data_IF_029163256784
#
_entry.id   IF_029163256784
#
_cell.length_a   1.000
_cell.length_b   1.000
_cell.length_c   1.000
_cell.angle_alpha   90.00
_cell.angle_beta   90.00
_cell.angle_gamma   90.00
#
_symmetry.space_group_name_H-M   'P 1'
#
loop_
_entity.id
_entity.type
_entity.pdbx_description
1 polymer ?
#
# COMPACT_ATOMS: atom_id res chain seq x y z
N UNK A 1 -10.92 8.96 20.34
CA UNK A 1 -10.81 8.34 19.45
C UNK A 1 -12.14 8.06 18.24
N UNK A 2 -12.70 8.82 18.22
CA UNK A 2 -13.62 9.07 16.97
C UNK A 2 -13.05 9.26 15.86
N UNK A 3 -11.64 10.14 15.83
CA UNK A 3 -11.06 11.19 15.16
C UNK A 3 -10.46 9.57 14.22
N UNK A 4 -9.40 9.01 15.29
CA UNK A 4 -8.73 7.89 14.71
C UNK A 4 -9.11 6.78 14.65
N UNK A 5 -10.47 6.56 14.53
CA UNK A 5 -11.45 5.37 13.72
C UNK A 5 -11.53 5.58 12.36
N UNK A 6 -12.36 6.95 12.18
CA UNK A 6 -12.71 7.64 11.26
C UNK A 6 -11.22 7.77 9.89
N UNK A 7 -10.51 7.97 10.41
CA UNK A 7 -9.28 8.20 9.56
C UNK A 7 -8.47 7.20 9.26
N UNK A 8 -8.84 6.04 10.40
CA UNK A 8 -8.06 4.81 10.15
C UNK A 8 -9.25 3.84 9.37
N UNK A 9 -9.65 4.03 9.53
CA UNK A 9 -11.31 3.58 7.84
C UNK A 9 -11.23 3.95 6.89
N UNK A 10 -11.01 4.85 6.77
CA UNK A 10 -10.86 5.81 5.28
C UNK A 10 -9.12 5.35 4.90
N UNK A 11 -8.05 4.84 5.83
CA UNK A 11 -7.01 4.35 5.30
C UNK A 11 -7.10 2.52 5.13
N UNK A 12 -8.51 2.13 5.27
CA UNK A 12 -8.44 1.06 5.10
C UNK A 12 -9.18 0.94 3.73
N UNK A 13 -10.09 1.73 3.73
CA UNK A 13 -10.47 1.88 2.42
C UNK A 13 -9.83 2.24 0.83
N UNK A 14 -8.83 3.04 1.29
CA UNK A 14 -7.92 3.58 0.36
C UNK A 14 -7.00 2.62 -0.17
N UNK A 15 -6.59 1.74 0.88
CA UNK A 15 -5.85 0.66 -0.01
C UNK A 15 -6.86 -0.58 -0.60
N UNK A 16 -8.02 -0.59 0.05
CA UNK A 16 -9.08 -1.42 -0.51
C UNK A 16 -9.28 -1.03 -2.20
N UNK A 17 -9.35 0.51 -2.06
CA UNK A 17 -9.69 0.69 -3.53
C UNK A 17 -8.06 0.83 -4.66
N UNK A 18 -6.90 0.84 -3.64
CA UNK A 18 -5.94 0.83 -4.55
C UNK A 18 -5.78 -0.76 -4.96
N UNK A 19 -5.99 -1.77 -4.01
CA UNK A 19 -5.93 -3.43 -4.60
C UNK A 19 -7.16 -3.99 -5.09
N UNK A 20 -8.28 -2.90 -5.38
CA UNK A 20 -9.89 -3.35 -6.39
C UNK A 20 -9.63 -3.70 -7.51
N UNK A 21 -8.93 -3.07 -8.35
CA UNK A 21 -8.59 -3.30 -9.88
C UNK A 21 -7.48 -5.22 -9.73
N UNK A 22 -7.18 -5.16 -9.18
CA UNK A 22 -6.64 -6.73 -8.60
C UNK A 22 -7.30 -7.54 -8.56
N UNK A 23 -8.36 -7.43 -7.92
CA UNK A 23 -8.88 -8.46 -7.59
C UNK A 23 -10.39 -8.62 -8.45
N UNK A 24 -10.65 -7.57 -9.45
CA UNK A 24 -11.77 -7.99 -10.38
C UNK A 24 -10.98 -7.86 -11.89
N UNK A 25 -9.46 -7.77 -12.10
CA UNK A 25 -9.09 -7.88 -13.23
C UNK A 25 -9.24 -9.02 -14.27
N UNK A 26 -9.19 -9.83 -13.94
CA UNK A 26 -9.42 -11.07 -14.63
C UNK A 26 -10.65 -10.55 -15.12
N UNK A 27 -11.94 -10.80 -14.70
CA UNK A 27 -13.52 -10.35 -14.73
C UNK A 27 -13.50 -9.43 -16.12
N UNK A 28 -12.88 -8.01 -15.80
CA UNK A 28 -13.01 -6.99 -16.41
C UNK A 28 -12.13 -7.65 -18.13
N UNK A 29 -11.17 -8.09 -18.11
CA UNK A 29 -10.31 -8.89 -19.50
C UNK A 29 -11.22 -9.91 -20.00
N UNK A 30 -11.73 -10.80 -19.11
CA UNK A 30 -12.45 -11.65 -20.32
C UNK A 30 -13.47 -10.93 -20.60
N UNK A 31 -14.70 -9.58 -20.26
CA UNK A 31 -15.43 -8.95 -20.95
C UNK A 31 -14.76 -8.32 -21.65
N UNK A 32 -13.71 -7.49 -21.88
CA UNK A 32 -13.38 -6.71 -22.97
C UNK A 32 -12.39 -7.19 -23.92
N UNK A 33 -12.28 -8.49 -24.02
CA UNK A 33 -11.12 -9.39 -24.24
C UNK A 33 -9.54 -8.98 -24.39
N UNK A 34 -9.41 -8.21 -22.97
CA UNK A 34 -7.96 -7.50 -22.54
C UNK A 34 -6.53 -8.56 -23.17
N UNK A 35 -5.75 -8.62 -23.80
CA UNK A 35 -4.26 -8.78 -23.45
C UNK A 35 -4.03 -8.53 -22.37
N UNK A 36 -3.16 -9.78 -21.56
CA UNK A 36 -1.96 -9.01 -20.64
C UNK A 36 -1.62 -8.34 -20.28
N UNK A 37 -0.79 -7.53 -21.62
CA UNK A 37 -0.10 -6.15 -21.99
C UNK A 37 -1.63 -5.42 -21.28
N UNK A 38 -2.81 -5.19 -21.95
CA UNK A 38 -3.75 -3.97 -21.72
C UNK A 38 -4.39 -4.21 -19.93
N UNK A 39 -4.01 -5.78 -19.51
CA UNK A 39 -4.55 -6.06 -18.52
C UNK A 39 -3.61 -5.42 -17.23
N UNK A 40 -2.48 -5.25 -17.48
CA UNK A 40 -1.49 -5.00 -17.06
C UNK A 40 -1.24 -2.81 -16.69
N UNK A 41 -1.87 -2.49 -18.21
CA UNK A 41 -2.00 -1.44 -18.18
C UNK A 41 -3.22 -0.53 -17.13
N UNK A 42 -3.67 -1.20 -17.24
CA UNK A 42 -5.22 -1.50 -16.20
C UNK A 42 -5.00 -1.16 -15.13
N UNK A 43 -3.93 -1.70 -14.34
CA UNK A 43 -2.97 -1.50 -13.21
C UNK A 43 -2.27 -0.24 -13.05
N UNK A 44 -1.53 0.21 -13.69
CA UNK A 44 -1.15 1.59 -14.68
C UNK A 44 -2.10 2.15 -14.04
N UNK A 45 -2.85 2.47 -14.87
CA UNK A 45 -4.58 3.32 -14.86
C UNK A 45 -4.74 3.75 -13.40
N UNK A 46 -4.90 3.04 -12.28
CA UNK A 46 -5.03 3.20 -11.25
C UNK A 46 -3.75 3.77 -10.19
N UNK A 47 -2.40 2.76 -10.85
CA UNK A 47 -1.13 3.25 -9.45
C UNK A 47 -0.46 4.05 -10.00
N UNK A 48 -0.72 5.04 -11.32
CA UNK A 48 0.73 5.77 -11.45
C UNK A 48 -0.10 7.17 -11.02
N UNK A 49 -1.69 7.61 -11.05
CA UNK A 49 -1.68 8.82 -10.28
C UNK A 49 -2.16 8.64 -9.10
N UNK A 50 -2.15 7.63 -8.59
CA UNK A 50 -2.51 7.22 -7.13
C UNK A 50 -0.93 7.87 -6.49
N UNK A 51 0.34 7.47 -7.27
CA UNK A 51 1.59 7.50 -6.72
C UNK A 51 2.25 8.78 -6.87
N UNK A 52 1.90 9.80 -8.10
CA UNK A 52 2.40 10.82 -8.67
C UNK A 52 1.18 11.91 -7.58
N UNK A 53 -0.21 11.86 -7.52
CA UNK A 53 -1.03 12.66 -7.26
C UNK A 53 -0.61 12.58 -6.08
N UNK A 54 -0.12 11.70 -5.08
CA UNK A 54 -0.01 12.23 -3.59
C UNK A 54 0.98 13.09 -3.12
N UNK A 55 2.07 13.53 -3.91
CA UNK A 55 2.84 14.74 -3.98
C UNK A 55 1.97 16.13 -4.42
N UNK A 56 0.92 16.34 -4.86
CA UNK A 56 0.55 17.36 -5.03
C UNK A 56 -1.41 17.13 -4.05
N UNK A 57 -1.57 16.47 -4.09
CA UNK A 57 -2.55 16.00 -2.98
C UNK A 57 -1.85 16.97 -1.64
N UNK A 58 -1.06 16.59 -1.05
CA UNK A 58 0.17 16.91 0.05
C UNK A 58 -0.22 18.65 0.02
N UNK A 59 0.15 19.63 -1.06
CA UNK A 59 -0.03 20.61 -1.33
C UNK A 59 -1.20 21.43 -1.10
N UNK A 60 -2.39 20.75 -2.03
CA UNK A 60 -3.61 20.89 -1.67
C UNK A 60 -4.15 20.58 -0.06
N UNK A 61 -3.69 19.71 0.50
CA UNK A 61 -4.44 19.53 2.06
C UNK A 61 -3.89 20.75 2.80
N UNK A 62 -2.12 21.54 2.73
CA UNK A 62 -1.66 22.20 3.14
C UNK A 62 -2.09 23.88 3.05
N UNK A 63 -2.84 23.56 1.24
CA UNK A 63 -3.73 25.26 0.71
C UNK A 63 -5.85 25.10 1.24
N UNK A 64 -6.08 23.96 1.41
CA UNK A 64 -7.57 23.71 2.11
C UNK A 64 -7.53 23.31 3.18
N UNK A 65 -6.95 22.60 3.84
CA UNK A 65 -6.86 22.10 5.20
C UNK A 65 -7.32 20.36 4.72
N UNK A 66 -6.72 19.85 5.75
CA UNK A 66 -6.90 17.82 5.61
C UNK A 66 -8.34 17.47 5.38
N UNK A 67 -9.29 18.27 6.06
CA UNK A 67 -10.29 17.25 6.52
C UNK A 67 -11.07 17.40 4.89
N UNK A 68 -10.96 18.84 4.36
CA UNK A 68 -11.48 19.06 2.72
C UNK A 68 -11.32 18.15 2.08
N UNK A 69 -9.75 17.73 1.93
CA UNK A 69 -9.20 16.55 1.03
C UNK A 69 -9.48 15.28 1.37
N UNK A 70 -9.47 14.62 2.55
CA UNK A 70 -10.37 13.58 3.16
C UNK A 70 -11.79 13.58 2.71
N UNK A 71 -12.53 14.38 2.80
CA UNK A 71 -13.70 14.73 2.59
C UNK A 71 -14.13 14.54 0.88
N UNK A 72 -13.29 15.45 0.09
CA UNK A 72 -12.94 15.65 -1.61
C UNK A 72 -12.81 13.50 -2.05
N UNK A 73 -11.33 13.53 -1.58
CA UNK A 73 -10.89 11.90 -2.09
C UNK A 73 -12.41 10.89 -1.36
N UNK A 74 -13.21 11.41 -0.34
CA UNK A 74 -14.00 10.06 -0.27
C UNK A 74 -15.32 10.44 -1.10
N UNK A 75 -15.81 11.43 -1.46
CA UNK A 75 -16.96 11.46 -2.60
C UNK A 75 -16.31 11.30 -3.97
N UNK A 76 -14.86 11.99 -4.25
CA UNK A 76 -14.57 11.85 -5.67
C UNK A 76 -14.42 10.20 -5.53
N UNK A 77 -14.02 9.39 -4.76
CA UNK A 77 -14.31 7.75 -5.18
C UNK A 77 -15.06 6.97 -5.07
N UNK A 78 -16.09 7.70 -3.97
CA UNK A 78 -17.63 7.13 -4.29
C UNK A 78 -17.91 7.77 -5.78
N UNK A 79 -17.97 8.74 -6.42
CA UNK A 79 -18.71 8.62 -7.65
C UNK A 79 -18.04 8.15 -8.79
N UNK A 80 -16.64 7.51 -8.71
CA UNK A 80 -15.98 6.95 -9.83
C UNK A 80 -16.28 5.58 -9.48
N UNK A 81 -16.12 5.45 -8.36
CA UNK A 81 -16.55 3.89 -7.93
C UNK A 81 -17.87 3.52 -8.77
N UNK A 82 -19.19 4.35 -8.36
CA UNK A 82 -20.44 3.75 -8.98
C UNK A 82 -20.88 4.12 -10.26
N UNK A 83 -19.60 5.15 -11.28
CA UNK A 83 -19.88 5.45 -12.21
C UNK A 83 -19.30 4.24 -13.12
N UNK A 84 -18.75 3.71 -12.59
CA UNK A 84 -18.33 2.10 -13.35
C UNK A 84 -19.72 1.27 -13.61
N UNK A 85 -20.92 1.44 -13.26
CA UNK A 85 -22.34 1.09 -13.45
C UNK A 85 -22.54 1.15 -14.49
N UNK A 86 -21.80 2.06 -15.52
CA UNK A 86 -22.48 2.91 -17.13
C UNK A 86 -21.39 2.35 -17.83
N UNK A 87 -20.15 1.41 -17.72
CA UNK A 87 -18.91 1.74 -18.20
C UNK A 87 -19.00 0.06 -19.32
N UNK A 88 -19.19 1.19 -20.65
CA UNK A 88 -19.76 0.51 -21.82
C UNK A 88 -18.26 -0.24 -22.39
N UNK A 89 -17.12 0.34 -22.13
CA UNK A 89 -16.10 0.11 -23.00
C UNK A 89 -14.71 0.34 -22.68
N UNK A 90 -13.72 -0.11 -23.07
CA UNK A 90 -12.54 -0.50 -22.51
C UNK A 90 -12.12 1.32 -22.15
N UNK A 91 -12.42 2.04 -22.65
CA UNK A 91 -11.37 3.29 -22.96
C UNK A 91 -12.43 4.29 -21.57
N UNK A 92 -13.01 3.89 -21.78
CA UNK A 92 -14.41 4.15 -20.23
C UNK A 92 -13.74 3.60 -18.99
N UNK A 93 -13.35 2.60 -19.04
CA UNK A 93 -12.93 1.92 -17.89
C UNK A 93 -11.70 2.28 -17.58
N UNK A 94 -10.23 2.55 -18.03
CA UNK A 94 -8.99 3.02 -18.21
C UNK A 94 -9.47 4.69 -17.41
N UNK A 95 -10.24 5.17 -17.66
CA UNK A 95 -10.69 6.52 -17.43
C UNK A 95 -11.23 6.38 -15.83
N UNK A 96 -12.20 5.78 -16.03
CA UNK A 96 -12.51 5.57 -14.37
C UNK A 96 -11.64 5.58 -13.73
N UNK A 97 -10.80 4.21 -13.51
CA UNK A 97 -8.99 3.21 -13.12
C UNK A 97 -8.33 5.10 -12.67
N UNK A 98 -7.94 5.56 -13.77
CA UNK A 98 -6.81 6.76 -13.50
C UNK A 98 -7.87 7.58 -12.81
N UNK A 99 -9.56 8.12 -12.74
CA UNK A 99 -9.85 8.72 -12.26
C UNK A 99 -10.16 8.95 -10.40
N UNK A 100 -10.00 7.29 -10.18
CA UNK A 100 -9.82 6.33 -9.17
C UNK A 100 -8.89 6.81 -8.18
N UNK A 101 -7.44 6.45 -9.36
CA UNK A 101 -6.36 6.50 -8.59
C UNK A 101 -5.90 8.23 -8.11
N UNK A 102 -6.80 9.40 -8.84
CA UNK A 102 -6.74 10.59 -8.51
C UNK A 102 -7.27 10.96 -7.32
N UNK A 103 -8.35 10.36 -7.01
CA UNK A 103 -9.07 10.50 -5.84
C UNK A 103 -8.42 10.05 -4.29
N UNK A 104 -7.88 8.47 -5.22
CA UNK A 104 -7.39 7.84 -3.75
C UNK A 104 -6.23 8.69 -3.51
N UNK A 105 -5.42 8.95 -4.35
CA UNK A 105 -3.88 9.39 -3.56
C UNK A 105 -3.78 10.80 -2.87
N UNK A 106 -5.34 11.64 -2.54
CA UNK A 106 -5.65 12.44 -1.65
C UNK A 106 -5.50 11.76 0.01
N UNK A 107 -5.66 10.50 0.10
CA UNK A 107 -5.88 10.24 1.10
C UNK A 107 -4.48 10.09 1.88
N UNK A 108 -3.35 9.46 2.32
CA UNK A 108 -2.22 9.55 3.06
C UNK A 108 -1.55 10.78 3.17
N UNK A 109 -1.33 12.43 1.93
CA UNK A 109 -0.74 13.38 2.99
C UNK A 109 -1.88 14.09 3.55
N UNK A 110 -3.26 13.77 3.53
CA UNK A 110 -4.29 14.45 4.52
C UNK A 110 -4.56 13.65 5.38
N UNK A 111 -5.26 12.51 5.27
CA UNK A 111 -5.38 11.18 6.45
C UNK A 111 -4.01 11.38 7.58
N UNK A 112 -3.04 11.21 7.54
CA UNK A 112 -1.58 11.34 7.86
C UNK A 112 -1.21 12.71 9.10
N UNK A 113 -1.57 13.81 8.06
CA UNK A 113 -1.32 14.42 8.35
C UNK A 113 -2.43 15.31 10.12
N UNK A 114 -3.85 14.98 9.10
CA UNK A 114 -5.03 15.35 10.37
C UNK A 114 -4.75 14.39 11.46
N UNK A 115 -4.24 13.09 11.37
CA UNK A 115 -3.69 11.99 12.68
C UNK A 115 -3.30 12.57 13.25
N UNK A 116 -2.07 13.43 12.42
CA UNK A 116 -0.51 13.82 13.73
C UNK A 116 -1.26 15.14 14.19
N UNK A 117 -1.78 15.62 13.85
CA UNK A 117 -2.08 17.11 14.08
C UNK A 117 -2.85 17.29 15.26
N UNK A 118 -3.83 16.04 15.29
CA UNK A 118 -5.51 16.08 15.92
C UNK A 118 -4.90 15.17 17.03
N UNK A 119 -4.10 14.63 16.68
CA UNK A 119 -3.79 13.24 18.23
C UNK A 119 -2.73 13.87 19.01
N UNK A 120 -3.21 13.70 20.64
CA UNK A 120 -1.96 14.14 21.50
C UNK A 120 -0.79 13.56 21.48
N UNK A 121 0.06 14.15 21.86
CA UNK A 121 1.62 13.39 21.68
C UNK A 121 1.55 11.69 22.32
N UNK A 122 0.94 11.81 23.77
CA UNK A 122 0.99 10.45 24.65
C UNK A 122 0.45 9.15 23.83
N UNK A 123 -1.39 9.64 22.55
CA UNK A 123 -1.86 8.67 21.81
C UNK A 123 -1.31 8.53 20.17
N UNK A 124 -0.46 9.33 20.15
CA UNK A 124 -0.34 9.21 18.52
C UNK A 124 0.83 7.75 18.16
N UNK A 125 1.29 7.37 19.05
CA UNK A 125 1.60 6.20 19.03
C UNK A 125 0.62 4.77 18.69
N UNK A 126 -0.04 4.92 19.70
CA UNK A 126 -1.29 3.56 19.33
C UNK A 126 -2.51 4.60 18.35
N UNK A 127 -2.50 5.68 18.55
CA UNK A 127 -3.30 6.10 16.76
C UNK A 127 -3.05 5.72 15.22
N UNK A 128 -1.33 5.63 15.01
CA UNK A 128 -0.74 5.24 14.35
C UNK A 128 -0.38 3.95 13.67
N UNK A 129 -0.37 3.09 15.00
CA UNK A 129 -0.32 1.55 15.77
C UNK A 129 -1.85 1.29 14.79
N UNK A 130 -3.15 1.39 15.47
CA UNK A 130 -4.34 1.63 14.97
C UNK A 130 -4.31 1.92 13.27
N UNK A 131 -3.68 2.83 12.81
CA UNK A 131 -4.13 3.17 11.11
C UNK A 131 -3.32 2.28 10.52
N UNK A 132 -2.05 1.76 11.00
CA UNK A 132 -1.34 0.74 9.47
C UNK A 132 -1.86 -0.25 10.12
N UNK A 133 -2.44 -0.97 11.10
CA UNK A 133 -3.25 -2.38 11.03
C UNK A 133 -4.37 -2.56 10.33
N UNK A 134 -5.33 -1.12 10.46
CA UNK A 134 -6.78 -0.89 9.54
C UNK A 134 -6.35 -1.05 7.57
N UNK A 135 -4.98 0.07 7.56
CA UNK A 135 -5.04 -0.16 6.34
C UNK A 135 -4.29 -1.82 5.82
N UNK A 136 -3.43 -2.26 6.43
CA UNK A 136 -2.90 -3.82 5.69
C UNK A 136 -4.05 -4.59 6.14
N UNK A 137 -5.40 -4.53 6.98
CA UNK A 137 -6.79 -5.00 6.62
C UNK A 137 -7.16 -4.43 4.90
N UNK A 138 -7.55 -3.20 5.11
CA UNK A 138 -7.97 -2.99 3.62
C UNK A 138 -7.17 -3.43 2.62
N UNK A 139 -5.89 -3.72 2.33
CA UNK A 139 -4.94 -4.43 1.24
C UNK A 139 -5.70 -6.20 1.49
N UNK A 140 -5.59 -6.77 2.12
CA UNK A 140 -6.80 -8.20 2.57
C UNK A 140 -8.22 -7.91 1.60
N UNK A 141 -9.15 -7.07 2.25
CA UNK A 141 -10.17 -6.63 2.24
C UNK A 141 -10.89 -6.80 0.99
N UNK A 142 -9.55 -6.24 0.05
CA UNK A 142 -10.25 -6.13 -1.45
C UNK A 142 -10.66 -7.44 -2.18
N UNK A 143 -9.46 -8.04 -2.49
CA UNK A 143 -9.93 -9.42 -2.42
C UNK A 143 -10.77 -10.05 -2.21
N UNK A 144 -11.03 -10.21 -0.85
CA UNK A 144 -12.00 -10.90 0.26
C UNK A 144 -13.77 -10.54 -0.30
N UNK A 145 -13.81 -9.13 -0.52
CA UNK A 145 -15.11 -8.45 -0.65
C UNK A 145 -15.36 -8.84 -2.08
N UNK A 146 -14.19 -8.68 -3.40
CA UNK A 146 -14.95 -8.84 -4.78
C UNK A 146 -14.64 -10.63 -4.91
N UNK A 147 -14.23 -11.86 -4.36
CA UNK A 147 -14.50 -12.79 -3.85
C UNK A 147 -15.83 -13.33 -3.53
N UNK A 148 -16.28 -12.66 -2.33
CA UNK A 148 -17.40 -12.87 -1.91
C UNK A 148 -18.74 -12.27 -2.82
N UNK A 149 -18.79 -11.20 -3.74
CA UNK A 149 -19.73 -10.71 -4.34
C UNK A 149 -19.53 -11.50 -5.59
N UNK A 150 -18.35 -12.20 -6.39
CA UNK A 150 -17.83 -12.86 -7.85
C UNK A 150 -18.80 -14.32 -7.36
N UNK A 151 -19.00 -14.59 -5.87
CA UNK A 151 -19.73 -15.95 -5.45
C UNK A 151 -20.74 -15.86 -5.60
N UNK A 152 -21.37 -14.96 -5.16
CA UNK A 152 -23.23 -14.78 -5.61
C UNK A 152 -23.48 -14.43 -6.69
N UNK A 153 -22.43 -13.29 -7.20
CA UNK A 153 -23.06 -12.83 -8.29
C UNK A 153 -21.52 -12.86 -9.31
N UNK A 154 -21.66 -14.21 -10.38
CA UNK A 154 -20.23 -14.14 -10.36
C UNK A 154 -20.28 -13.34 -12.25
N UNK A 155 -19.01 -12.71 -12.36
CA UNK A 155 -19.04 -11.72 -13.49
C UNK A 155 -19.10 -9.96 -13.15
N UNK A 156 -19.95 -10.23 -11.97
CA UNK A 156 -20.67 -8.71 -11.54
C UNK A 156 -19.36 -7.48 -10.96
N UNK A 157 -18.54 -7.70 -11.65
CA UNK A 157 -17.62 -6.75 -11.12
C UNK A 157 -18.03 -5.17 -10.84
N UNK A 158 -19.37 -4.96 -11.89
CA UNK A 158 -19.85 -3.44 -11.61
C UNK A 158 -20.59 -3.07 -10.02
N UNK A 159 -21.17 -4.22 -10.04
CA UNK A 159 -21.85 -4.63 -8.67
C UNK A 159 -20.40 -4.53 -7.22
N UNK A 160 -19.46 -5.02 -7.51
CA UNK A 160 -17.94 -4.86 -6.72
C UNK A 160 -17.68 -3.08 -6.50
N UNK A 161 -17.46 -2.43 -7.47
CA UNK A 161 -17.64 -1.38 -7.61
C UNK A 161 -18.62 -0.48 -7.08
N UNK A 162 -19.84 -0.56 -7.51
CA UNK A 162 -20.92 -0.23 -6.53
C UNK A 162 -21.08 -0.43 -5.06
N UNK A 163 -20.52 -1.23 -4.51
CA UNK A 163 -20.06 -1.48 -3.13
C UNK A 163 -19.20 -0.61 -2.46
N UNK A 164 -18.49 -0.38 -3.45
CA UNK A 164 -16.91 0.27 -2.95
C UNK A 164 -17.74 2.02 -2.60
N UNK A 165 -18.57 2.23 -3.90
CA UNK A 165 -18.79 3.50 -3.96
C UNK A 165 -19.49 3.92 -3.03
N UNK A 166 -20.74 3.09 -2.25
CA UNK A 166 -21.37 2.94 -1.48
C UNK A 166 -20.48 3.03 0.00
N UNK A 167 -19.88 2.57 -0.28
CA UNK A 167 -19.02 2.60 1.34
C UNK A 167 -17.94 3.53 1.26
N UNK A 168 -17.63 3.84 0.32
CA UNK A 168 -16.84 5.34 0.26
C UNK A 168 -18.23 6.68 0.88
N UNK A 169 -18.94 6.80 -0.24
CA UNK A 169 -20.20 7.83 0.38
C UNK A 169 -20.03 7.60 1.45
N UNK A 170 -20.49 6.44 2.50
CA UNK A 170 -21.29 6.53 3.71
C UNK A 170 -20.40 7.11 4.71
N UNK A 171 -18.85 6.97 4.27
CA UNK A 171 -17.73 6.80 5.15
C UNK A 171 -17.40 8.15 4.99
N UNK A 172 -17.49 9.18 4.02
CA UNK A 172 -17.94 10.52 3.40
C UNK A 172 -18.38 10.76 3.84
N UNK A 173 -19.74 10.73 4.72
CA UNK A 173 -20.50 11.34 5.04
C UNK A 173 -20.66 11.42 6.66
N UNK A 174 -20.28 10.10 6.93
CA UNK A 174 -19.84 10.42 8.62
C UNK A 174 -18.16 11.37 8.82
N UNK A 175 -17.32 11.30 7.67
CA UNK A 175 -16.03 12.59 8.02
C UNK A 175 -16.62 13.55 7.53
N UNK A 176 -17.53 13.98 7.22
CA UNK A 176 -18.43 15.18 6.67
C UNK A 176 -18.59 15.72 7.93
N UNK A 177 -19.44 15.04 8.60
CA UNK A 177 -20.68 15.15 9.61
C UNK A 177 -20.44 15.26 11.28
N UNK A 178 -18.77 14.28 11.08
CA UNK A 178 -18.33 14.27 12.29
C UNK A 178 -17.46 14.42 12.88
N UNK A 179 -16.48 14.64 11.43
CA UNK A 179 -14.64 15.74 12.00
C UNK A 179 -15.55 17.18 12.17
N UNK A 180 -14.72 17.71 12.96
CA UNK A 180 -14.91 19.40 12.95
C UNK A 180 -13.67 19.61 12.36
N UNK A 181 -14.72 20.91 10.93
CA UNK A 181 -12.69 21.57 10.42
C UNK A 181 -12.03 22.03 12.01
N UNK A 182 -10.61 21.94 11.25
CA UNK A 182 -9.45 22.14 11.58
C UNK A 182 -9.77 23.57 12.22
N UNK A 183 -9.59 24.24 13.37
CA UNK A 183 -10.44 25.31 13.50
C UNK A 183 -9.07 26.30 12.73
N UNK A 184 -9.41 27.23 12.70
CA UNK A 184 -8.42 28.13 12.08
C UNK A 184 -7.53 29.08 12.84
N UNK A 185 -7.43 27.84 14.26
CA UNK A 185 -6.26 28.12 15.13
C UNK A 185 -5.07 27.68 14.51
N UNK A 186 -4.75 28.22 13.50
CA UNK A 186 -3.13 27.49 13.48
C UNK A 186 -1.94 27.80 14.45
N UNK A 187 -1.88 27.12 15.09
CA UNK A 187 -0.77 27.34 16.06
C UNK A 187 0.35 28.20 15.46
N UNK A 188 0.34 29.56 15.29
CA UNK A 188 1.14 30.64 14.68
C UNK A 188 2.30 30.38 14.41
N UNK A 189 2.73 29.87 12.63
CA UNK A 189 3.78 28.98 12.25
C UNK A 189 5.25 29.45 13.17
N UNK A 190 5.37 30.69 13.57
CA UNK A 190 6.05 31.41 14.36
C UNK A 190 5.83 31.35 15.88
N UNK A 191 4.86 30.84 16.70
CA UNK A 191 5.30 30.42 17.72
C UNK A 191 6.52 29.48 17.74
N UNK A 192 7.08 29.51 18.59
CA UNK A 192 8.53 28.65 19.49
C UNK A 192 7.60 27.97 20.23
N UNK A 193 7.85 26.55 19.71
CA UNK A 193 7.16 25.30 20.51
C UNK A 193 7.46 25.45 21.79
N UNK A 194 6.71 26.18 23.03
CA UNK A 194 6.29 26.42 24.43
C UNK A 194 6.61 25.08 24.81
N UNK A 195 7.07 23.62 24.54
CA UNK A 195 6.79 22.46 24.82
C UNK A 195 7.62 22.10 25.62
N UNK A 196 7.28 21.34 26.77
CA UNK A 196 7.90 21.04 28.07
C UNK A 196 9.67 20.35 27.45
N UNK A 197 10.47 21.26 28.20
CA UNK A 197 12.04 20.41 27.80
C UNK A 197 12.29 19.33 28.04
N UNK A 198 11.40 18.19 28.47
CA UNK A 198 11.52 17.17 28.75
C UNK A 198 11.52 16.22 27.67
N UNK A 199 10.95 16.53 26.36
CA UNK A 199 10.48 16.06 24.72
C UNK A 199 11.25 16.55 24.07
N UNK A 200 12.10 17.79 24.08
CA UNK A 200 13.09 18.01 23.35
C UNK A 200 14.15 17.35 22.68
N UNK A 201 14.57 16.17 23.48
CA UNK A 201 15.76 15.50 23.27
C UNK A 201 15.89 13.88 22.85
N UNK A 202 14.74 13.87 21.28
CA UNK A 202 14.74 12.25 20.61
C UNK A 202 15.78 12.76 19.39
N UNK A 203 15.62 13.52 19.05
CA UNK A 203 16.42 13.74 17.40
C UNK A 203 16.99 14.78 17.54
N UNK A 204 18.49 15.24 17.52
CA UNK A 204 19.49 16.38 17.07
C UNK A 204 18.82 16.88 16.13
N UNK A 205 18.64 18.48 16.73
CA UNK A 205 17.86 19.82 15.97
C UNK A 205 18.45 20.30 14.95
N UNK A 206 20.19 19.84 14.70
CA UNK A 206 20.13 20.17 13.56
C UNK A 206 20.84 18.79 12.77
N UNK A 207 20.20 17.67 12.24
CA UNK A 207 19.90 16.73 11.37
C UNK A 207 20.32 17.74 9.99
N UNK A 208 21.66 17.28 9.34
CA UNK A 208 21.52 18.06 7.51
C UNK A 208 21.13 17.01 6.79
N UNK A 209 20.42 17.40 6.01
CA UNK A 209 20.04 16.38 4.57
C UNK A 209 20.70 15.33 4.57
N UNK A 210 20.89 14.03 4.65
CA UNK A 210 22.02 12.78 3.78
C UNK A 210 21.30 12.63 2.62
N UNK A 211 21.65 13.41 1.57
CA UNK A 211 21.05 12.73 0.16
C UNK A 211 21.24 11.63 -0.32
N UNK A 212 22.51 10.77 -0.08
CA UNK A 212 22.99 9.98 -0.48
C UNK A 212 22.36 8.71 0.09
N UNK A 213 22.27 8.87 1.65
CA UNK A 213 20.97 7.56 2.14
C UNK A 213 19.65 7.34 2.33
N UNK A 214 19.88 8.94 1.31
CA UNK A 214 18.00 9.29 1.36
C UNK A 214 17.62 8.59 -0.17
N UNK A 215 18.48 9.18 -1.10
CA UNK A 215 18.68 8.14 -2.63
C UNK A 215 18.53 6.69 -2.14
N UNK A 216 18.99 5.92 -1.82
CA UNK A 216 19.42 4.65 -1.70
C UNK A 216 18.18 3.87 -0.96
N UNK A 217 17.26 4.66 -0.10
CA UNK A 217 16.40 4.04 0.39
C UNK A 217 15.08 4.55 -0.78
N UNK A 218 15.08 5.39 -1.11
CA UNK A 218 14.07 5.95 -2.51
C UNK A 218 14.48 4.38 -3.48
N UNK A 219 15.22 4.35 -4.17
CA UNK A 219 15.64 3.66 -5.21
C UNK A 219 15.23 2.53 -4.41
N UNK A 220 15.79 1.85 -3.17
CA UNK A 220 14.88 0.68 -2.79
C UNK A 220 13.21 0.31 -2.76
N UNK A 221 13.20 1.69 -2.44
CA UNK A 221 11.60 1.43 -2.01
C UNK A 221 10.76 1.67 -3.38
N UNK A 222 11.51 2.43 -4.95
CA UNK A 222 11.01 2.10 -6.23
C UNK A 222 11.14 0.66 -6.71
N UNK A 223 12.20 0.18 -6.12
CA UNK A 223 12.60 -1.49 -6.77
C UNK A 223 11.48 -1.92 -6.17
N UNK A 224 11.02 -2.14 -4.60
CA UNK A 224 10.27 -2.93 -3.91
C UNK A 224 9.15 -2.61 -4.10
N UNK A 225 8.19 -1.52 -4.70
CA UNK A 225 7.25 -0.90 -5.02
C UNK A 225 6.77 -1.56 -6.84
N UNK A 226 7.72 -1.93 -7.38
CA UNK A 226 7.54 -2.60 -8.66
C UNK A 226 7.40 -3.91 -8.40
N UNK A 227 8.42 -4.10 -7.84
CA UNK A 227 7.94 -5.79 -7.29
C UNK A 227 6.74 -6.05 -6.43
N UNK A 228 6.33 -5.13 -5.89
CA UNK A 228 4.98 -4.89 -5.08
C UNK A 228 3.45 -4.84 -6.01
N UNK A 229 3.45 -3.97 -7.03
CA UNK A 229 2.40 -3.95 -8.08
C UNK A 229 2.42 -4.75 -9.14
N UNK A 230 3.78 -5.54 -9.44
CA UNK A 230 3.59 -6.59 -10.67
C UNK A 230 2.58 -7.95 -10.12
N UNK A 231 3.33 -7.88 -8.73
CA UNK A 231 3.09 -9.54 -8.18
C UNK A 231 1.27 -9.14 -7.65
N UNK A 232 1.33 -8.41 -6.72
CA UNK A 232 0.40 -8.34 -6.72
C UNK A 232 -1.78 -7.86 -7.90
N UNK A 233 -1.00 -7.33 -8.69
CA UNK A 233 -2.04 -6.93 -9.94
C UNK A 233 -2.83 -8.49 -10.31
N UNK A 234 -1.67 -9.48 -10.56
CA UNK A 234 -1.97 -10.71 -11.05
C UNK A 234 -2.04 -11.82 -9.73
N UNK A 235 -1.87 -11.50 -8.72
CA UNK A 235 -2.06 -12.46 -7.79
C UNK A 235 -3.26 -12.96 -7.59
N UNK A 236 -4.71 -12.82 -7.69
CA UNK A 236 -5.64 -13.41 -7.97
C UNK A 236 -5.63 -14.65 -8.95
N UNK A 237 -5.06 -14.19 -10.08
CA UNK A 237 -5.28 -14.82 -11.02
C UNK A 237 -4.03 -15.76 -11.17
N UNK A 238 -3.18 -15.92 -10.73
CA UNK A 238 -2.03 -17.05 -10.36
C UNK A 238 -2.26 -17.98 -9.50
N UNK A 239 -2.97 -17.27 -8.53
CA UNK A 239 -3.96 -18.47 -7.71
C UNK A 239 -4.92 -18.99 -8.07
N UNK A 240 -5.77 -18.50 -9.22
CA UNK A 240 -6.68 -19.47 -9.39
C UNK A 240 -6.33 -20.31 -10.48
N UNK A 241 -5.28 -19.99 -11.70
CA UNK A 241 -4.87 -20.82 -12.12
C UNK A 241 -4.21 -22.24 -11.69
N UNK A 242 -3.74 -22.14 -10.79
CA UNK A 242 -2.79 -23.58 -9.79
C UNK A 242 -3.43 -24.50 -9.23
N UNK A 243 -5.35 -24.32 -8.88
CA UNK A 243 -5.98 -25.10 -8.08
C UNK A 243 -5.41 -24.96 -6.75
N UNK A 244 -4.99 -23.93 -6.21
CA UNK A 244 -4.01 -23.26 -5.04
C UNK A 244 -5.03 -23.49 -3.43
N UNK A 245 -6.28 -23.92 -4.03
CA UNK A 245 -7.02 -23.96 -2.63
C UNK A 245 -7.94 -25.16 -2.61
N UNK A 246 -7.41 -26.24 -3.52
CA UNK A 246 -8.20 -28.03 -3.24
C UNK A 246 -7.71 -28.29 -2.28
N UNK A 247 -6.73 -28.44 -1.58
CA UNK A 247 -6.70 -29.02 -0.53
C UNK A 247 -7.37 -28.38 0.78
N UNK A 248 -7.66 -26.97 0.33
CA UNK A 248 -8.70 -26.38 1.49
C UNK A 248 -10.14 -26.75 1.07
N UNK A 249 -10.66 -27.03 -0.35
CA UNK A 249 -12.04 -27.14 -0.13
C UNK A 249 -12.16 -28.94 -0.41
N UNK A 250 -11.20 -29.12 -0.37
CA UNK A 250 -11.26 -30.95 0.26
C UNK A 250 -11.37 -30.92 1.42
N UNK A 251 -10.75 -30.65 2.34
CA UNK A 251 -11.05 -30.30 4.21
C UNK A 251 -12.40 -29.52 4.44
N UNK A 252 -12.52 -28.57 3.91
CA UNK A 252 -13.95 -27.85 4.04
C UNK A 252 -14.97 -29.08 3.82
N UNK A 253 -15.08 -29.62 2.44
CA UNK A 253 -16.41 -30.05 1.89
C UNK A 253 -17.11 -29.56 1.62
N UNK A 254 -16.47 -28.41 1.03
CA UNK A 254 -17.32 -27.76 0.01
C UNK A 254 -16.42 -27.02 -1.02
N UNK A 255 -16.84 -26.52 -2.48
CA UNK A 255 -16.32 -26.08 -3.37
C UNK A 255 -16.51 -24.39 -3.31
N UNK A 256 -15.82 -23.91 -3.84
CA UNK A 256 -15.35 -22.68 -4.02
C UNK A 256 -15.93 -22.33 -5.43
N UNK A 257 -16.40 -21.34 -6.24
CA UNK A 257 -16.31 -20.95 -7.23
C UNK A 257 -14.99 -20.26 -7.83
N UNK A 258 -15.25 -20.83 -9.14
CA UNK A 258 -13.97 -20.67 -9.97
C UNK A 258 -13.78 -18.91 -10.08
N UNK A 259 -14.83 -18.08 -9.95
CA UNK A 259 -14.40 -16.54 -10.18
C UNK A 259 -14.32 -16.20 -8.98
N UNK A 260 -14.23 -17.08 -7.74
CA UNK A 260 -13.78 -16.61 -6.83
C UNK A 260 -12.40 -16.92 -5.53
N UNK A 261 -12.10 -18.00 -6.37
CA UNK A 261 -10.83 -18.74 -5.96
C UNK A 261 -9.86 -18.26 -5.27
N UNK A 262 -9.43 -17.36 -6.89
CA UNK A 262 -8.15 -16.70 -6.49
C UNK A 262 -8.09 -15.76 -5.58
N UNK A 263 -9.20 -14.80 -5.37
CA UNK A 263 -9.58 -13.73 -4.94
C UNK A 263 -9.52 -13.84 -3.63
N UNK A 264 -10.10 -15.61 -2.84
CA UNK A 264 -9.73 -15.80 -1.26
C UNK A 264 -8.33 -16.01 -1.34
N UNK A 265 -7.85 -17.01 -2.33
CA UNK A 265 -6.40 -17.58 -1.98
C UNK A 265 -5.66 -15.84 -1.61
N UNK A 266 -5.63 -15.27 -2.72
CA UNK A 266 -5.18 -13.53 -2.67
C UNK A 266 -5.38 -13.35 -1.44
N UNK A 267 -6.22 -13.01 -0.82
CA UNK A 267 -7.00 -12.23 0.74
C UNK A 267 -6.33 -13.20 1.83
N UNK A 268 -5.74 -14.73 1.60
CA UNK A 268 -5.50 -15.53 2.75
C UNK A 268 -3.93 -15.05 3.19
N UNK A 269 -3.31 -14.62 1.59
CA UNK A 269 -1.83 -14.34 1.08
C UNK A 269 -1.78 -12.73 1.63
N UNK A 270 -2.21 -12.23 1.50
CA UNK A 270 -2.46 -10.63 2.13
C UNK A 270 -2.75 -10.63 3.69
N UNK A 271 -3.24 -11.38 4.45
CA UNK A 271 -3.27 -11.56 5.88
C UNK A 271 -1.98 -11.86 6.54
N UNK A 272 -1.30 -13.03 5.60
CA UNK A 272 -0.07 -13.38 5.85
C UNK A 272 0.70 -11.80 5.78
N UNK A 273 0.99 -11.35 4.96
CA UNK A 273 1.39 -9.72 4.68
C UNK A 273 1.44 -8.86 6.07
N UNK A 274 0.01 -8.71 6.57
CA UNK A 274 -0.48 -8.17 7.25
C UNK A 274 0.75 -8.56 9.02
N UNK A 275 0.56 -9.81 9.01
CA UNK A 275 0.81 -10.61 10.02
C UNK A 275 2.64 -10.07 10.03
N UNK A 276 3.25 -10.14 9.04
CA UNK A 276 4.76 -10.19 8.47
C UNK A 276 5.07 -8.06 8.55
N UNK A 277 3.92 -7.59 8.69
CA UNK A 277 4.35 -6.34 8.74
C UNK A 277 4.43 -5.62 10.01
N UNK A 278 3.44 -6.35 11.14
CA UNK A 278 2.74 -6.43 12.26
C UNK A 278 4.93 -6.43 12.95
N UNK A 279 4.47 -7.89 12.80
CA UNK A 279 5.98 -8.67 13.65
C UNK A 279 7.64 -7.90 12.85
N UNK A 280 7.58 -7.57 11.94
CA UNK A 280 8.57 -6.34 11.83
C UNK A 280 8.63 -5.43 12.38
N UNK A 281 7.18 -4.37 12.49
CA UNK A 281 7.34 -3.21 13.69
C UNK A 281 7.78 -3.36 14.74
N UNK A 282 7.20 -4.68 15.13
CA UNK A 282 7.70 -4.90 16.69
C UNK A 282 9.33 -5.62 16.95
N UNK A 283 10.20 -6.20 15.95
CA UNK A 283 11.51 -6.29 15.67
C UNK A 283 12.12 -5.37 15.63
N UNK A 284 11.60 -4.53 15.11
CA UNK A 284 12.42 -2.76 14.73
C UNK A 284 13.32 -2.33 15.55
N UNK A 285 14.59 -1.98 15.70
CA UNK A 285 15.90 -1.82 16.22
C UNK A 285 16.57 -1.03 15.52
N UNK A 286 16.91 0.33 16.25
CA UNK A 286 16.95 1.46 15.66
C UNK A 286 18.88 1.03 14.67
N UNK A 287 19.37 0.86 15.68
CA UNK A 287 20.60 -0.16 15.41
C UNK A 287 20.93 -1.15 14.53
N UNK A 288 19.51 -1.78 14.06
CA UNK A 288 19.66 -2.87 13.11
C UNK A 288 18.21 -2.64 11.71
N UNK A 289 18.13 -1.46 11.74
CA UNK A 289 17.13 -1.19 10.59
C UNK A 289 17.58 -1.75 9.11
N UNK A 290 18.89 -1.13 8.87
CA UNK A 290 19.30 -1.41 7.77
C UNK A 290 19.35 -2.60 7.45
N UNK A 291 20.39 -3.50 8.32
CA UNK A 291 20.38 -4.47 7.95
C UNK A 291 18.76 -5.56 7.69
N UNK A 292 17.75 -5.60 8.92
CA UNK A 292 16.46 -5.87 8.57
C UNK A 292 15.77 -5.75 7.03
N UNK A 293 16.12 -4.46 6.60
CA UNK A 293 15.42 -4.21 5.36
C UNK A 293 16.06 -4.67 4.27
N UNK A 294 17.42 -4.97 4.37
CA UNK A 294 18.56 -5.25 3.33
C UNK A 294 17.68 -6.79 3.29
N UNK A 295 17.78 -7.80 4.74
CA UNK A 295 17.28 -9.04 4.88
C UNK A 295 15.75 -9.22 4.32
N UNK A 296 15.19 -8.36 4.72
CA UNK A 296 13.45 -8.08 4.22
C UNK A 296 13.84 -8.27 2.36
N UNK A 297 14.12 -7.17 2.00
CA UNK A 297 14.27 -7.27 0.54
C UNK A 297 15.11 -8.55 0.10
N UNK A 298 16.33 -9.56 0.50
CA UNK A 298 16.58 -10.41 0.30
C UNK A 298 15.40 -11.64 0.08
N UNK A 299 15.21 -11.75 1.26
CA UNK A 299 13.78 -13.03 1.46
C UNK A 299 12.71 -12.91 0.75
N UNK A 300 12.81 -11.93 -0.51
CA UNK A 300 11.86 -11.79 -1.03
C UNK A 300 12.35 -12.66 -2.51
N UNK A 301 13.94 -12.66 -3.05
CA UNK A 301 14.39 -13.43 -4.01
C UNK A 301 13.50 -15.01 -3.99
N UNK A 302 14.03 -15.38 -3.04
CA UNK A 302 13.93 -16.80 -2.65
C UNK A 302 12.27 -17.60 -3.06
N UNK A 303 11.29 -16.63 -1.92
CA UNK A 303 10.04 -16.42 -2.61
C UNK A 303 9.19 -16.37 -3.58
N UNK A 304 9.83 -15.02 -4.60
CA UNK A 304 9.63 -15.35 -6.23
C UNK A 304 10.21 -15.82 -6.71
N UNK A 305 11.41 -16.37 -7.04
CA UNK A 305 11.55 -17.80 -7.30
C UNK A 305 11.10 -18.84 -7.17
N UNK A 306 10.27 -19.14 -5.99
CA UNK A 306 9.86 -20.50 -5.61
C UNK A 306 8.28 -20.37 -6.01
N UNK A 307 7.17 -19.09 -6.06
CA UNK A 307 6.41 -18.69 -6.79
C UNK A 307 6.17 -19.17 -8.34
N UNK A 308 8.23 -18.64 -9.23
CA UNK A 308 8.02 -19.60 -10.84
C UNK A 308 7.62 -21.08 -10.57
N UNK A 309 7.76 -21.88 -9.75
CA UNK A 309 7.37 -23.13 -10.00
C UNK A 309 6.75 -24.13 -9.06
N UNK A 310 5.81 -23.34 -8.08
CA UNK A 310 5.47 -23.89 -7.09
C UNK A 310 3.76 -24.27 -8.15
N UNK A 311 2.92 -25.40 -7.80
CA UNK A 311 2.43 -25.87 -8.38
C UNK A 311 1.26 -25.88 -7.39
N UNK A 312 -0.13 -26.25 -7.45
CA UNK A 312 -0.91 -26.61 -6.60
C UNK A 312 -1.48 -25.41 -5.39
N UNK A 313 -1.75 -26.53 -4.05
CA UNK A 313 -1.29 -25.49 -2.58
C UNK A 313 -0.02 -24.72 -2.28
N UNK A 314 1.00 -25.52 -3.33
CA UNK A 314 2.15 -25.02 -2.82
C UNK A 314 2.24 -23.30 -3.21
N UNK A 315 1.81 -23.07 -4.50
CA UNK A 315 1.49 -21.81 -4.88
C UNK A 315 0.95 -21.02 -4.00
N UNK A 316 -0.16 -21.30 -3.47
CA UNK A 316 -0.61 -20.53 -2.00
C UNK A 316 0.21 -20.22 -1.08
N UNK A 317 1.20 -21.33 -0.80
CA UNK A 317 2.18 -21.10 0.73
C UNK A 317 3.00 -20.41 -0.11
N UNK A 318 3.66 -20.36 -0.99
CA UNK A 318 5.01 -19.62 -1.86
C UNK A 318 4.63 -18.03 -1.46
N UNK A 319 2.80 -17.86 -2.00
CA UNK A 319 2.21 -16.24 -2.35
C UNK A 319 1.91 -16.26 -0.71
N UNK A 320 1.60 -16.95 0.37
CA UNK A 320 1.88 -16.11 1.65
C UNK A 320 3.06 -16.09 2.31
N UNK A 321 4.30 -16.53 2.16
CA UNK A 321 5.57 -16.56 2.77
C UNK A 321 5.94 -15.32 1.91
N UNK A 322 6.25 -14.92 0.36
CA UNK A 322 6.22 -14.06 -0.21
C UNK A 322 5.80 -12.39 0.38
N UNK A 323 4.31 -12.74 0.78
CA UNK A 323 3.45 -11.27 1.20
C UNK A 323 3.89 -11.17 2.25
N UNK A 324 3.80 -12.32 3.43
CA UNK A 324 4.84 -11.95 4.64
C UNK A 324 6.15 -11.76 4.85
N UNK A 325 7.09 -11.77 4.09
CA UNK A 325 8.44 -11.02 3.86
C UNK A 325 8.19 -9.78 3.01
N UNK A 326 7.55 -9.30 2.10
CA UNK A 326 7.22 -8.28 1.29
C UNK A 326 7.16 -7.39 2.43
N UNK A 327 5.63 -7.36 3.28
CA UNK A 327 5.29 -6.64 3.83
C UNK A 327 5.97 -5.53 4.86
N UNK A 328 7.13 -6.88 5.66
CA UNK A 328 8.29 -6.36 6.12
C UNK A 328 8.70 -5.21 5.90
N UNK A 329 8.79 -4.99 4.54
CA UNK A 329 9.98 -3.74 4.31
C UNK A 329 8.91 -2.53 5.00
N UNK A 330 7.88 -2.23 5.15
CA UNK A 330 7.11 -0.87 5.18
C UNK A 330 7.39 -0.26 6.73
N UNK A 331 7.31 -0.67 7.53
CA UNK A 331 7.72 -0.67 8.74
C UNK A 331 9.19 -0.10 8.84
N UNK A 332 9.67 -0.90 8.73
CA UNK A 332 11.28 -0.84 8.46
C UNK A 332 11.99 0.46 7.86
N UNK A 333 11.45 0.44 6.73
CA UNK A 333 11.74 1.90 5.43
C UNK A 333 10.88 2.91 6.33
N UNK A 334 9.81 3.38 6.80
CA UNK A 334 9.64 4.11 7.34
C UNK A 334 10.03 4.48 8.93
N UNK A 335 10.87 3.46 8.95
CA UNK A 335 11.58 4.02 10.48
C UNK A 335 12.75 4.32 10.24
N UNK A 336 13.44 4.27 9.01
CA UNK A 336 14.65 4.60 8.56
C UNK A 336 14.51 6.10 8.29
N UNK A 337 13.67 6.57 7.04
CA UNK A 337 13.27 7.55 6.29
C UNK A 337 13.77 8.88 7.32
N UNK A 338 13.32 8.94 8.69
CA UNK A 338 13.47 10.25 9.26
C UNK A 338 14.91 10.33 10.11
N UNK A 339 15.37 9.38 10.05
CA UNK A 339 17.33 8.95 10.32
C UNK A 339 18.49 10.26 9.33
N UNK A 340 17.45 10.11 8.40
CA UNK A 340 18.18 10.90 7.07
C UNK A 340 17.84 12.44 6.51
N UNK A 341 16.47 12.89 7.41
CA UNK A 341 16.00 13.53 7.19
C UNK A 341 16.03 15.03 8.14
N UNK A 342 16.10 15.94 7.93
CA UNK A 342 15.82 17.33 8.89
C UNK A 342 13.98 17.07 9.13
N UNK A 343 13.57 17.53 10.68
CA UNK A 343 12.18 17.01 10.58
C UNK A 343 11.74 18.44 10.02
N UNK A 344 11.82 19.70 9.23
CA UNK A 344 11.16 20.38 8.19
C UNK A 344 10.84 19.70 6.91
N UNK A 345 11.42 18.55 6.72
CA UNK A 345 12.07 18.02 5.32
C UNK A 345 11.26 16.75 5.41
N UNK A 346 10.45 16.26 6.29
CA UNK A 346 10.41 15.10 6.33
C UNK A 346 8.78 14.83 5.47
N UNK A 347 8.11 15.48 6.06
CA UNK A 347 6.54 15.61 5.11
C UNK A 347 6.62 15.46 3.15
N UNK A 348 7.82 16.12 2.76
CA UNK A 348 8.35 15.72 1.78
C UNK A 348 8.75 14.87 1.62
N UNK A 349 10.03 14.62 2.13
CA UNK A 349 10.55 13.03 1.88
C UNK A 349 9.60 11.77 1.68
N UNK A 350 8.73 11.84 2.86
CA UNK A 350 7.50 10.57 2.50
C UNK A 350 6.95 10.52 1.76
N UNK A 351 6.40 12.07 1.06
CA UNK A 351 5.62 12.66 0.18
C UNK A 351 6.15 12.05 -1.00
N UNK A 352 7.76 11.93 -1.45
CA UNK A 352 8.44 11.49 -2.57
C UNK A 352 8.44 10.14 -2.42
N UNK A 353 8.71 9.65 -1.53
CA UNK A 353 8.92 8.48 -1.34
C UNK A 353 7.80 7.61 -1.93
N UNK A 354 6.68 7.93 -1.40
CA UNK A 354 5.41 7.26 -1.86
C UNK A 354 5.42 7.67 -2.82
N UNK A 355 5.75 8.77 -3.75
CA UNK A 355 5.24 8.60 -5.05
C UNK A 355 6.54 8.35 -5.51
N UNK A 356 7.72 7.46 -5.62
CA UNK A 356 8.97 6.83 -6.45
C UNK A 356 7.90 5.33 -5.98
N UNK A 357 7.48 4.86 -4.97
CA UNK A 357 7.27 3.67 -4.48
C UNK A 357 5.97 3.34 -5.28
N UNK A 358 5.33 4.21 -5.41
CA UNK A 358 3.85 3.48 -5.90
C UNK A 358 3.89 4.65 -7.12
N UNK A 359 4.26 5.37 -7.32
CA UNK A 359 4.42 5.94 -9.08
C UNK A 359 5.36 4.95 -9.98
N UNK A 360 6.52 4.72 -9.96
CA UNK A 360 7.41 4.18 -10.43
C UNK A 360 7.00 2.19 -10.61
N UNK A 361 6.35 1.96 -9.14
CA UNK A 361 5.61 0.81 -8.62
C UNK A 361 5.04 0.38 -9.60
N UNK A 362 4.04 1.54 -10.27
CA UNK A 362 3.07 0.95 -11.13
C UNK A 362 3.72 0.85 -12.51
N UNK A 363 5.07 0.21 -13.32
CA UNK A 363 5.55 -0.31 -13.74
C UNK A 363 6.08 -2.01 -13.67
N UNK A 364 5.20 -1.96 -12.57
CA UNK A 364 5.47 -3.33 -12.42
C UNK A 364 4.48 -4.53 -12.98
N UNK A 365 2.71 -4.46 -12.86
CA UNK A 365 2.12 -4.74 -13.69
C UNK A 365 2.39 -5.50 -15.34
N UNK A 366 2.80 -3.89 -15.98
CA UNK A 366 2.80 -4.08 -17.69
C UNK A 366 4.48 -5.31 -17.50
N UNK A 367 5.08 -4.72 -16.42
CA UNK A 367 6.45 -5.81 -16.99
C UNK A 367 5.90 -6.68 -16.68
N UNK A 368 5.27 -7.33 -15.76
CA UNK A 368 4.92 -8.87 -15.91
C UNK A 368 4.18 -9.27 -17.17
N UNK A 369 3.58 -8.30 -17.32
CA UNK A 369 2.19 -8.65 -18.49
C UNK A 369 3.23 -9.03 -19.72
N UNK A 370 4.28 -7.75 -20.04
CA UNK A 370 5.33 -8.10 -20.92
C UNK A 370 5.83 -9.58 -21.47
N UNK A 371 6.19 -9.85 -20.34
CA UNK A 371 6.75 -11.83 -20.01
C UNK A 371 5.67 -12.59 -20.47
N UNK A 372 4.95 -12.65 -19.64
CA UNK A 372 3.55 -13.41 -19.56
C UNK A 372 2.81 -13.60 -21.34
N UNK A 373 2.67 -13.02 -22.07
CA UNK A 373 2.20 -12.64 -22.85
C UNK A 373 2.97 -13.73 -24.11
N UNK A 374 4.26 -13.61 -24.10
CA UNK A 374 5.70 -13.66 -24.51
C UNK A 374 5.64 -15.40 -24.63
N UNK A 375 5.63 -15.54 -23.40
CA UNK A 375 6.10 -16.81 -22.33
C UNK A 375 4.90 -17.71 -22.12
N UNK A 376 3.79 -17.58 -21.75
CA UNK A 376 2.64 -18.09 -21.37
C UNK A 376 3.23 -18.97 -20.34
N UNK A 377 3.78 -18.32 -19.30
CA UNK A 377 3.98 -18.52 -17.68
C UNK A 377 4.65 -17.52 -17.17
N UNK A 378 4.49 -17.40 -15.51
CA UNK A 378 5.08 -16.36 -14.82
C UNK A 378 6.60 -16.39 -14.29
N UNK A 379 7.18 -17.56 -15.05
CA UNK A 379 8.76 -17.97 -14.49
C UNK A 379 9.42 -16.68 -15.09
N UNK A 380 9.55 -16.29 -16.15
CA UNK A 380 10.55 -15.03 -16.47
C UNK A 380 10.03 -13.97 -15.43
N UNK A 381 8.91 -13.65 -15.25
CA UNK A 381 8.18 -12.49 -14.98
C UNK A 381 8.91 -12.20 -13.34
N UNK A 382 8.33 -13.56 -12.48
CA UNK A 382 8.69 -13.52 -11.17
C UNK A 382 10.16 -13.57 -10.71
N UNK A 383 11.01 -14.11 -12.44
CA UNK A 383 12.28 -13.99 -12.08
C UNK A 383 13.33 -12.53 -12.27
N UNK A 384 12.37 -11.68 -12.84
CA UNK A 384 12.92 -10.36 -13.19
C UNK A 384 12.82 -9.83 -11.86
N UNK A 385 11.56 -10.06 -11.45
CA UNK A 385 10.97 -9.29 -9.94
C UNK A 385 11.86 -9.96 -8.91
N UNK A 386 12.38 -10.77 -9.39
CA UNK A 386 13.15 -11.29 -8.13
C UNK A 386 14.83 -10.86 -8.17
N UNK A 387 15.21 -10.38 -9.60
CA UNK A 387 16.46 -9.63 -9.69
C UNK A 387 16.28 -8.31 -8.98
N UNK A 388 15.17 -7.80 -9.23
CA UNK A 388 14.45 -6.48 -8.78
C UNK A 388 14.69 -6.13 -7.42
N UNK A 389 14.03 -7.46 -6.59
CA UNK A 389 14.46 -7.60 -5.18
C UNK A 389 15.50 -7.92 -4.82
N UNK A 390 16.53 -8.35 -5.57
CA UNK A 390 18.05 -8.40 -5.41
C UNK A 390 18.50 -7.27 -4.94
N UNK A 391 18.38 -6.63 -6.40
CA UNK A 391 19.12 -5.03 -6.46
C UNK A 391 18.58 -4.10 -5.44
N UNK A 392 17.28 -4.55 -4.96
CA UNK A 392 16.71 -3.55 -3.74
C UNK A 392 17.41 -4.11 -2.31
N UNK A 393 17.61 -5.22 -2.45
CA UNK A 393 18.90 -6.18 -0.96
C UNK A 393 19.87 -5.44 -0.68
N UNK A 394 20.43 -4.82 -2.10
CA UNK A 394 22.00 -4.50 -2.00
C UNK A 394 22.04 -2.64 -1.55
N UNK A 395 20.94 -2.35 -1.71
CA UNK A 395 20.76 -0.80 -1.22
C UNK A 395 21.02 0.19 -0.04
N UNK A 396 19.87 -1.32 1.49
CA UNK A 396 20.57 -0.87 2.41
C UNK A 396 21.88 -1.17 2.89
N UNK A 397 22.73 -1.87 2.25
CA UNK A 397 23.83 -2.45 2.74
C UNK A 397 24.83 -1.37 2.88
N UNK A 398 25.18 0.14 2.19
CA UNK A 398 26.53 0.75 2.57
C UNK A 398 25.57 1.93 3.72
N UNK A 399 24.13 1.63 4.48
CA UNK A 399 23.58 2.46 5.15
C UNK A 399 24.52 1.92 6.99
N UNK A 400 24.59 0.13 6.53
CA UNK A 400 25.11 -0.34 8.15
C UNK A 400 26.30 -0.14 8.95
N UNK A 401 27.04 0.63 7.44
CA UNK A 401 28.29 1.66 7.81
C UNK A 401 28.33 3.11 8.79
N UNK A 402 27.32 3.23 8.31
CA UNK A 402 26.88 4.67 9.00
C UNK A 402 26.45 4.69 10.36
N UNK A 403 27.46 5.27 11.04
CA UNK A 403 26.61 5.55 12.92
C UNK A 403 25.52 6.18 12.87
N UNK A 404 24.69 5.84 13.39
CA UNK A 404 23.40 6.25 13.72
C UNK A 404 24.06 6.37 15.16
N UNK A 405 23.44 8.17 15.55
CA UNK A 405 23.77 8.03 16.92
C UNK A 405 23.30 7.46 18.31
N UNK A 406 23.36 6.17 18.26
CA UNK A 406 22.91 5.29 19.20
C UNK A 406 22.61 6.35 20.30
N UNK A 407 21.97 6.90 20.80
CA UNK A 407 21.74 7.34 22.58
C UNK A 407 21.40 6.37 23.27
N UNK A 408 22.57 6.39 24.22
CA UNK A 408 23.12 5.80 24.83
C UNK A 408 22.36 7.27 25.93
N UNK A 409 21.37 5.68 26.67
CA UNK A 409 20.95 7.30 27.78
C UNK A 409 21.72 6.93 29.01
N UNK A 410 22.58 7.56 29.02
CA UNK A 410 23.25 8.27 30.52
C UNK A 410 22.25 8.01 31.31
N UNK A 411 22.19 6.56 31.87
CA UNK A 411 21.36 6.52 33.55
C UNK A 411 22.47 6.56 34.45
N UNK A 412 23.36 7.36 34.61
CA UNK A 412 24.26 7.69 35.92
C UNK A 412 23.95 8.88 36.73
N UNK A 413 23.05 9.19 37.73
CA UNK A 413 23.15 9.22 38.74
C UNK A 413 22.20 9.94 39.48
#
# INVERSE_FOLDING_TARGET
VKLILLVSCAHALVHLLEQSVASVEQVISDEFSFSMDQSGLLGTALRLPYGIGAFFAGLLADRFGEKRILVLYLFGAALVSMSFMVAGGSSVVYTQMFALGVFASMYHPAGLALLANETRPEERSRALGMHGVLGSLGIASAPFIAGLMLSLRPGDWRGYYLLLGIISATLGVLVWLLLKPAGHGAPERNSPMHGDDSVKNVYPTDLKFQIFPFTLLVLGTALSGTVYGGVLHFLPRYLKESGSMSHLESWLGTSIPDSAIGNYAAALALICGAFGQWLAGRLAKPGTLPRMLSLAYALNVPCLIWMTFAEGSYRLLAACLWAFVHFMNQPLYNSLVPEFLPRHRRSVGFGFSNMMGFGVGAVGPPLVALFDDRFADYTISYSALAGLAFVAALLPLPLMSIRFVTREHHHNR
#
